data_IF_851950558462
#
_entry.id   IF_851950558462
#
_cell.length_a   1.000
_cell.length_b   1.000
_cell.length_c   1.000
_cell.angle_alpha   90.00
_cell.angle_beta   90.00
_cell.angle_gamma   90.00
#
_symmetry.space_group_name_H-M   'P 1'
#
loop_
_entity.id
_entity.type
_entity.pdbx_description
1 polymer ?
#
# COMPACT_ATOMS: atom_id res chain seq x y z
N UNK A 1 -35.00 17.11 -7.53
CA UNK A 1 -33.30 16.89 -7.57
C UNK A 1 -33.06 16.12 -6.58
N UNK A 2 -32.96 14.69 -7.07
CA UNK A 2 -32.89 13.66 -5.98
C UNK A 2 -31.22 13.94 -5.71
N UNK A 3 -31.14 14.26 -4.10
CA UNK A 3 -29.54 14.19 -3.87
C UNK A 3 -29.55 12.42 -3.56
N UNK A 4 -28.61 11.51 -4.75
CA UNK A 4 -27.73 10.32 -3.75
C UNK A 4 -27.53 9.90 -2.69
N UNK A 5 -28.29 8.96 -1.65
CA UNK A 5 -27.60 9.08 -0.41
C UNK A 5 -26.53 8.85 -0.45
N UNK A 6 -25.16 9.81 -0.05
CA UNK A 6 -24.17 9.36 0.52
C UNK A 6 -23.71 7.62 0.97
N UNK A 7 -23.63 7.02 0.31
CA UNK A 7 -22.70 5.62 0.86
C UNK A 7 -22.10 5.91 2.18
N UNK A 8 -22.75 5.80 3.08
CA UNK A 8 -22.31 5.69 4.44
C UNK A 8 -21.19 4.85 4.56
N UNK A 9 -19.94 5.43 4.93
CA UNK A 9 -18.70 4.82 4.76
C UNK A 9 -18.82 3.63 5.80
N UNK A 10 -18.72 2.42 5.43
CA UNK A 10 -19.12 0.90 6.10
C UNK A 10 -18.07 1.20 6.80
N UNK A 11 -18.44 1.25 8.32
CA UNK A 11 -17.89 1.04 9.68
C UNK A 11 -16.68 -0.33 9.38
N UNK A 12 -15.23 0.53 8.88
CA UNK A 12 -14.62 0.08 9.03
C UNK A 12 -13.81 -0.61 10.12
N UNK A 13 -13.69 -2.20 10.07
CA UNK A 13 -13.26 -3.21 10.85
C UNK A 13 -12.21 -3.04 11.52
N UNK A 14 -11.73 -2.62 12.49
CA UNK A 14 -10.05 -1.50 13.16
C UNK A 14 -9.29 -2.88 12.79
N UNK A 15 -8.40 -2.64 11.97
CA UNK A 15 -6.91 -3.45 13.15
C UNK A 15 -6.81 -4.69 11.79
N UNK A 16 -6.64 -4.30 10.43
CA UNK A 16 -6.35 -5.37 9.41
C UNK A 16 -5.33 -4.57 8.40
N UNK A 17 -4.90 -3.25 8.38
CA UNK A 17 -4.18 -2.99 7.16
C UNK A 17 -2.44 -3.55 7.49
N UNK A 18 -1.70 -3.29 6.94
CA UNK A 18 -0.74 -3.57 7.04
C UNK A 18 -0.07 -2.81 8.18
N UNK A 19 -0.31 -1.53 7.67
CA UNK A 19 0.09 -0.24 8.53
C UNK A 19 -0.59 -0.92 9.89
N UNK A 20 -1.46 -1.14 10.38
CA UNK A 20 -2.18 -1.45 11.64
C UNK A 20 -1.46 -2.88 12.17
N UNK A 21 -1.26 -3.63 11.17
CA UNK A 21 -0.52 -5.28 11.47
C UNK A 21 0.64 -4.50 12.09
N UNK A 22 1.43 -3.37 11.74
CA UNK A 22 2.79 -3.16 11.83
C UNK A 22 3.82 -3.83 11.14
N UNK A 23 3.22 -4.33 10.22
CA UNK A 23 3.88 -4.79 9.12
C UNK A 23 4.87 -3.48 8.10
N UNK A 24 4.02 -2.85 7.83
CA UNK A 24 4.79 -1.45 7.35
C UNK A 24 4.53 0.03 8.04
N UNK A 25 5.74 0.75 8.43
CA UNK A 25 5.53 1.63 9.19
C UNK A 25 5.24 3.29 8.09
N UNK A 26 5.06 3.39 7.60
CA UNK A 26 5.09 4.40 6.55
C UNK A 26 5.37 6.03 7.03
N UNK A 27 5.43 6.43 8.08
CA UNK A 27 5.34 7.37 9.14
C UNK A 27 6.65 7.53 9.03
N UNK A 28 7.56 6.42 9.20
CA UNK A 28 8.76 6.80 9.34
C UNK A 28 9.58 7.45 7.74
N UNK A 29 8.84 7.03 7.07
CA UNK A 29 9.29 7.96 5.59
C UNK A 29 9.86 9.08 5.29
N UNK A 30 10.85 9.07 4.42
CA UNK A 30 11.34 10.85 3.93
C UNK A 30 10.74 10.79 3.00
N UNK A 31 9.75 11.00 2.94
CA UNK A 31 9.28 11.02 0.84
C UNK A 31 9.15 12.23 0.54
N UNK A 32 10.02 11.92 -0.66
CA UNK A 32 10.76 13.07 -1.21
C UNK A 32 9.72 14.55 -1.83
N UNK A 33 10.20 15.24 -2.12
CA UNK A 33 9.46 16.45 -2.76
C UNK A 33 9.09 15.62 -4.11
N UNK A 34 10.44 15.19 -5.13
CA UNK A 34 10.28 14.09 -6.39
C UNK A 34 8.64 12.93 -6.74
N UNK A 35 9.33 12.14 -5.49
CA UNK A 35 7.97 11.25 -5.48
C UNK A 35 6.60 11.48 -5.10
N UNK A 36 6.42 12.43 -4.19
CA UNK A 36 5.06 13.09 -3.95
C UNK A 36 4.71 13.73 -5.23
N UNK A 37 5.08 14.24 -6.05
CA UNK A 37 4.90 15.29 -6.99
C UNK A 37 4.57 14.27 -8.07
N UNK A 38 5.48 12.56 -8.32
CA UNK A 38 5.13 11.90 -9.51
C UNK A 38 3.62 10.96 -9.00
N UNK A 39 3.75 10.57 -7.52
CA UNK A 39 2.56 10.05 -7.08
C UNK A 39 1.10 10.99 -7.27
N UNK A 40 1.17 12.35 -6.87
CA UNK A 40 0.31 13.49 -7.04
C UNK A 40 -0.31 13.28 -8.82
N UNK A 41 0.74 13.27 -9.41
CA UNK A 41 1.02 13.53 -10.79
C UNK A 41 -0.17 12.31 -11.50
N UNK A 42 0.24 11.37 -11.02
CA UNK A 42 -0.42 9.86 -11.21
C UNK A 42 -1.60 9.63 -10.78
N UNK A 43 -2.18 10.33 -9.55
CA UNK A 43 -3.24 10.15 -9.42
C UNK A 43 -4.27 11.54 -10.49
N UNK A 44 -4.08 12.08 -11.20
CA UNK A 44 -4.22 13.19 -11.91
C UNK A 44 -4.47 14.51 -11.52
N UNK A 45 -3.95 15.07 -10.41
CA UNK A 45 -3.43 16.36 -10.09
C UNK A 45 -2.37 17.14 -10.77
N UNK A 46 -2.35 18.27 -11.32
CA UNK A 46 -2.19 19.19 -11.62
C UNK A 46 -0.66 19.85 -10.60
N UNK A 47 0.52 19.32 -10.11
CA UNK A 47 1.20 19.62 -9.19
C UNK A 47 2.44 20.65 -9.74
N UNK A 48 2.50 21.27 -9.81
CA UNK A 48 3.76 22.36 -9.95
C UNK A 48 5.26 22.25 -8.99
N UNK A 49 4.53 22.35 -7.80
CA UNK A 49 5.84 22.14 -6.81
C UNK A 49 5.28 22.02 -5.17
N UNK A 50 5.77 20.81 -4.78
CA UNK A 50 5.83 20.64 -3.73
C UNK A 50 5.96 21.97 -2.27
N UNK A 51 4.95 21.83 -1.78
CA UNK A 51 5.46 23.14 -0.59
C UNK A 51 5.79 22.65 0.71
N UNK A 52 4.86 21.35 1.10
CA UNK A 52 4.93 20.42 2.36
C UNK A 52 4.63 18.99 2.74
N UNK A 53 5.24 18.35 3.16
CA UNK A 53 5.00 16.62 3.08
C UNK A 53 5.15 16.58 4.94
N UNK A 54 3.70 15.87 5.25
CA UNK A 54 3.34 15.69 6.47
C UNK A 54 3.20 14.23 6.86
N UNK A 55 4.41 12.86 7.30
CA UNK A 55 3.86 11.29 7.11
C UNK A 55 3.05 11.13 8.30
N UNK A 56 2.03 11.12 8.39
CA UNK A 56 1.48 10.55 9.59
C UNK A 56 0.95 8.88 9.84
N UNK A 57 0.30 8.83 10.60
CA UNK A 57 0.55 6.89 11.16
C UNK A 57 -0.34 6.37 10.00
N UNK A 58 -1.35 7.10 9.10
CA UNK A 58 -2.06 6.22 8.34
C UNK A 58 -2.01 6.66 6.90
N UNK A 59 -1.72 8.17 7.35
CA UNK A 59 -1.87 8.30 5.72
C UNK A 59 -0.60 9.78 5.77
N UNK A 60 -0.64 10.31 4.55
CA UNK A 60 0.22 11.70 4.70
C UNK A 60 -0.56 12.71 3.84
N UNK A 61 -0.13 14.21 4.98
CA UNK A 61 -0.41 15.66 4.42
C UNK A 61 0.15 16.23 3.19
N UNK A 62 -0.13 16.33 2.47
CA UNK A 62 0.67 17.38 1.16
C UNK A 62 -0.16 18.33 1.26
N UNK A 63 0.92 19.47 0.73
CA UNK A 63 0.41 20.60 0.42
C UNK A 63 1.47 21.05 -0.98
N UNK A 64 0.70 21.25 -2.07
CA UNK A 64 1.28 21.87 -3.20
C UNK A 64 0.97 23.22 -3.96
N UNK A 65 1.66 23.36 -4.70
CA UNK A 65 0.98 24.53 -5.67
C UNK A 65 0.68 23.56 -6.94
N UNK A 66 -0.49 24.43 -7.47
CA UNK A 66 -1.00 23.82 -8.78
C UNK A 66 -0.64 24.78 -10.07
N UNK A 67 -0.68 24.11 -11.00
CA UNK A 67 0.04 25.05 -12.11
C UNK A 67 -0.85 26.26 -12.64
N UNK A 68 -1.91 26.89 -11.97
CA UNK A 68 -2.56 28.32 -11.63
C UNK A 68 -1.67 29.04 -10.38
N UNK A 69 -0.95 28.09 -9.70
CA UNK A 69 -0.19 29.22 -8.76
C UNK A 69 -1.28 29.50 -7.48
N UNK A 70 -2.26 28.30 -7.02
CA UNK A 70 -2.76 28.20 -5.61
C UNK A 70 -2.08 27.03 -5.26
N UNK A 71 -2.52 27.17 -3.94
CA UNK A 71 -2.06 26.30 -2.85
C UNK A 71 -3.10 25.52 -2.59
N UNK A 72 -2.65 23.95 -2.96
CA UNK A 72 -3.62 23.15 -2.58
C UNK A 72 -3.39 22.02 -1.32
N UNK A 73 -4.24 21.51 -0.75
CA UNK A 73 -3.93 20.44 0.28
C UNK A 73 -5.20 19.75 0.69
N UNK A 74 -3.89 18.66 1.05
CA UNK A 74 -5.22 17.33 1.32
C UNK A 74 -4.41 16.18 1.95
N UNK A 75 -5.01 15.23 2.29
CA UNK A 75 -4.55 14.17 2.74
C UNK A 75 -4.43 13.10 1.89
N UNK A 76 -3.69 11.82 1.62
CA UNK A 76 -3.29 11.31 0.91
C UNK A 76 -2.94 10.03 1.80
N UNK A 77 -3.45 8.43 1.09
CA UNK A 77 -3.00 6.87 1.20
C UNK A 77 -1.69 7.01 0.96
N UNK A 78 -0.74 6.11 1.40
CA UNK A 78 0.68 5.81 1.21
C UNK A 78 0.68 4.84 0.20
N UNK A 79 -0.43 4.06 -0.27
CA UNK A 79 -0.85 3.28 -1.56
C UNK A 79 -0.91 3.88 -2.89
N UNK A 80 -0.74 5.33 -2.69
CA UNK A 80 -0.66 6.12 -4.08
C UNK A 80 1.12 6.26 -4.48
N UNK A 81 2.15 5.84 -3.26
CA UNK A 81 3.40 5.94 -3.87
C UNK A 81 4.19 4.68 -4.22
N UNK A 82 5.12 4.63 -5.43
CA UNK A 82 5.78 3.65 -5.97
C UNK A 82 6.70 2.77 -4.15
N UNK A 83 6.97 3.46 -3.91
CA UNK A 83 7.59 3.08 -2.54
C UNK A 83 6.97 1.84 -1.80
N UNK A 84 5.60 2.25 -1.70
CA UNK A 84 4.53 1.30 -0.96
C UNK A 84 4.47 0.07 -1.65
N UNK A 85 4.50 0.15 -3.09
CA UNK A 85 3.98 -1.10 -3.33
C UNK A 85 5.76 -1.74 -3.43
N UNK A 86 7.05 -1.21 -3.27
CA UNK A 86 8.06 -1.94 -3.49
C UNK A 86 8.66 -2.92 -1.99
N UNK A 87 7.65 -1.84 -1.02
CA UNK A 87 8.14 -2.54 0.79
C UNK A 87 7.14 -3.43 0.58
N UNK A 88 5.66 -3.64 -0.12
CA UNK A 88 4.94 -4.78 0.39
C UNK A 88 5.62 -5.98 -0.85
N UNK A 89 5.86 -5.90 -2.08
CA UNK A 89 6.94 -6.77 -2.33
C UNK A 89 7.99 -7.21 -1.61
N UNK A 90 8.69 -6.21 -1.25
CA UNK A 90 10.25 -6.79 -0.22
C UNK A 90 9.50 -7.81 1.57
N UNK A 91 8.06 -6.88 1.85
CA UNK A 91 7.86 -8.37 3.18
C UNK A 91 6.84 -9.55 2.30
N UNK A 92 6.40 -9.89 1.43
CA UNK A 92 6.35 -10.55 0.66
C UNK A 92 7.16 -11.70 0.42
N UNK A 93 8.34 -11.16 -0.24
CA UNK A 93 9.45 -12.08 -0.59
C UNK A 93 10.08 -12.70 0.41
N UNK A 94 10.26 -11.66 1.54
CA UNK A 94 10.93 -12.01 3.19
C UNK A 94 10.08 -13.08 3.88
N UNK A 95 8.97 -13.34 3.54
CA UNK A 95 8.04 -14.02 4.68
C UNK A 95 8.41 -16.16 4.54
N UNK A 96 8.98 -16.27 5.66
CA UNK A 96 10.24 -17.39 6.18
C UNK A 96 9.45 -18.49 5.88
N UNK A 97 7.92 -18.89 5.90
CA UNK A 97 7.03 -19.96 6.03
C UNK A 97 5.88 -19.67 5.80
N UNK A 98 5.09 -21.07 5.33
CA UNK A 98 4.22 -21.21 4.94
C UNK A 98 2.69 -20.28 6.14
N UNK A 99 2.99 -20.64 7.21
CA UNK A 99 1.98 -19.77 8.58
C UNK A 99 2.20 -18.44 7.91
N UNK A 100 3.37 -18.05 8.37
CA UNK A 100 3.48 -16.77 8.10
C UNK A 100 3.21 -16.12 6.74
N UNK A 101 2.93 -16.43 5.66
CA UNK A 101 2.42 -16.37 4.31
C UNK A 101 1.05 -16.27 4.80
N UNK A 102 0.72 -17.16 5.17
CA UNK A 102 -1.13 -17.28 5.38
C UNK A 102 -1.29 -15.94 6.60
N UNK A 103 -0.87 -15.52 7.34
CA UNK A 103 -1.09 -14.26 7.65
C UNK A 103 -1.17 -13.03 7.04
N UNK A 104 -0.08 -13.13 6.26
CA UNK A 104 -0.13 -12.28 5.58
C UNK A 104 -0.72 -12.17 4.48
N UNK A 105 -1.47 -13.20 3.94
CA UNK A 105 -2.18 -13.04 2.71
C UNK A 105 -3.84 -12.53 3.71
N UNK A 106 -3.98 -12.91 4.29
CA UNK A 106 -5.35 -12.59 4.95
C UNK A 106 -5.67 -11.18 5.55
N UNK A 107 -4.04 -10.47 5.67
CA UNK A 107 -3.86 -8.85 6.00
C UNK A 107 -4.00 -8.45 4.16
N UNK A 108 -3.25 -9.66 3.44
CA UNK A 108 -3.49 -8.41 1.50
C UNK A 108 -4.95 -8.63 1.39
N UNK A 109 -5.65 -9.64 1.92
CA UNK A 109 -6.94 -9.93 1.23
C UNK A 109 -7.87 -8.69 1.72
N UNK A 110 -7.69 -8.48 2.96
CA UNK A 110 -8.58 -6.96 3.56
C UNK A 110 -8.19 -5.86 3.20
N UNK A 111 -6.61 -5.22 2.43
CA UNK A 111 -5.47 -4.59 1.96
C UNK A 111 -6.31 -4.67 0.62
N UNK A 112 -6.55 -5.23 -0.05
CA UNK A 112 -7.52 -4.74 -1.66
C UNK A 112 -8.74 -4.54 -1.58
N UNK A 113 -9.78 -5.34 -0.29
CA UNK A 113 -11.11 -5.29 -0.17
C UNK A 113 -11.22 -3.92 0.25
N UNK A 114 -10.70 -3.24 1.19
CA UNK A 114 -11.17 -1.76 2.01
C UNK A 114 -9.74 -0.44 1.45
N UNK A 115 -8.74 -0.67 0.10
CA UNK A 115 -8.09 0.43 0.18
C UNK A 115 -8.18 0.37 -1.53
N UNK A 116 -8.46 1.80 -2.12
CA UNK A 116 -8.02 1.77 -3.56
C UNK A 116 -6.53 1.28 -4.02
N UNK A 117 -6.35 0.42 -4.70
CA UNK A 117 -5.19 0.38 -5.62
C UNK A 117 -5.49 0.30 -6.77
N UNK A 118 -4.23 1.37 -7.64
CA UNK A 118 -3.92 0.74 -9.09
C UNK A 118 -4.27 -0.87 -9.30
N UNK A 119 -5.47 -0.94 -10.13
CA UNK A 119 -5.04 -2.93 -11.02
C UNK A 119 -3.53 -3.25 -11.11
N UNK A 120 -3.14 -2.23 -11.58
CA UNK A 120 -1.95 -3.07 -11.89
C UNK A 120 -0.73 -3.02 -10.62
N UNK A 121 -0.85 -2.28 -9.26
CA UNK A 121 -0.49 -2.40 -8.34
C UNK A 121 -1.09 -4.12 -7.62
N UNK A 122 -2.23 -4.07 -8.03
CA UNK A 122 -3.22 -5.25 -7.39
C UNK A 122 -2.56 -6.14 -7.75
N UNK A 123 -2.49 -6.14 -9.13
CA UNK A 123 -1.92 -7.81 -9.67
C UNK A 123 -0.21 -8.16 -9.55
N UNK A 124 0.07 -6.81 -9.48
CA UNK A 124 2.02 -7.00 -8.91
C UNK A 124 1.82 -7.94 -7.85
N UNK A 125 1.34 -7.62 -6.85
CA UNK A 125 1.12 -7.91 -5.45
C UNK A 125 0.74 -9.42 -5.07
N UNK A 126 -0.63 -9.37 -5.96
CA UNK A 126 -1.17 -10.84 -5.86
C UNK A 126 0.02 -11.71 -6.96
N UNK A 127 0.40 -11.36 -7.53
CA UNK A 127 1.54 -12.67 -8.47
C UNK A 127 2.99 -12.53 -7.39
N UNK A 128 3.08 -11.61 -6.91
CA UNK A 128 4.29 -11.41 -5.43
C UNK A 128 3.65 -12.93 -4.81
N UNK A 129 2.73 -13.05 -4.18
CA UNK A 129 2.09 -13.65 -3.31
C UNK A 129 2.17 -14.79 -3.94
N UNK A 130 1.68 -15.12 -4.87
CA UNK A 130 1.17 -16.59 -5.58
C UNK A 130 2.55 -17.19 -5.79
N UNK A 131 4.13 -16.45 -6.26
CA UNK A 131 5.00 -16.64 -6.45
C UNK A 131 6.25 -16.97 -4.88
N UNK A 132 5.79 -16.24 -4.19
CA UNK A 132 6.02 -16.63 -2.56
C UNK A 132 5.70 -17.86 -2.22
N UNK A 133 4.53 -18.47 -2.35
CA UNK A 133 3.42 -19.59 -2.18
C UNK A 133 4.12 -20.58 -2.75
N UNK A 134 4.73 -20.61 -4.51
CA UNK A 134 4.82 -21.27 -4.98
C UNK A 134 6.61 -22.02 -4.16
N UNK A 135 6.86 -21.05 -4.04
CA UNK A 135 8.36 -20.90 -3.26
C UNK A 135 8.55 -22.17 -1.61
N UNK A 136 7.41 -21.41 -1.17
CA UNK A 136 7.06 -21.87 -0.37
C UNK A 136 7.08 -23.14 0.13
N UNK A 137 5.82 -23.77 -0.98
CA UNK A 137 5.87 -24.97 -0.27
C UNK A 137 6.84 -25.84 -1.28
N UNK A 138 7.53 -25.67 -2.42
CA UNK A 138 8.65 -26.09 -3.06
C UNK A 138 10.13 -26.74 -2.10
N UNK A 139 10.26 -25.72 -1.13
CA UNK A 139 11.21 -25.93 -0.01
C UNK A 139 10.69 -26.51 1.39
N UNK A 140 8.77 -26.82 1.34
CA UNK A 140 8.80 -27.65 2.88
C UNK A 140 8.91 -28.94 1.82
N UNK A 141 8.75 -29.45 1.11
CA UNK A 141 9.19 -30.52 0.20
C UNK A 141 9.97 -30.97 0.46
N UNK A 142 11.50 -30.51 -0.37
CA UNK A 142 12.46 -30.70 -0.33
C UNK A 142 13.16 -30.96 1.35
N UNK A 143 12.76 -30.32 2.41
CA UNK A 143 12.95 -30.69 3.00
C UNK A 143 12.59 -31.73 4.21
N UNK A 144 11.17 -32.27 3.65
CA UNK A 144 10.89 -33.76 3.79
C UNK A 144 11.90 -34.88 2.96
N UNK A 145 11.98 -34.83 1.91
CA UNK A 145 13.26 -35.48 1.34
C UNK A 145 14.47 -35.59 1.70
N UNK A 146 15.12 -34.96 2.38
CA UNK A 146 16.21 -34.62 3.26
C UNK A 146 16.51 -35.39 4.61
N UNK A 147 15.17 -35.87 5.13
CA UNK A 147 15.44 -36.38 6.42
C UNK A 147 15.05 -37.34 6.36
N UNK A 148 15.21 -38.22 5.29
CA UNK A 148 14.77 -40.11 5.21
C UNK A 148 16.29 -40.70 4.86
#
# INVERSE_FOLDING_TARGET
MFRQPRKTSQYRRKGKSLIAANKIKPEQWQISNTEAKEALKAKGYKVKQIKKIHCLKHQVSISFWDDQGNVCSSFFSYRIFARWQKEVEKLIYHCPNLKEWTKLNHIMHYEFAYYSYPSEIEDALNTALENRLYVLKGTAQQAVFHVI
#
